data_IF_109936102499
#
_entry.id   IF_109936102499
#
_cell.length_a   1.000
_cell.length_b   1.000
_cell.length_c   1.000
_cell.angle_alpha   90.00
_cell.angle_beta   90.00
_cell.angle_gamma   90.00
#
_symmetry.space_group_name_H-M   'P 1'
#
loop_
_entity.id
_entity.type
_entity.pdbx_description
1 polymer ?
#
# COMPACT_ATOMS: atom_id res chain seq x y z
N UNK A 1 18.69 -17.37 4.70
CA UNK A 1 18.39 -16.54 5.70
C UNK A 1 16.40 -17.14 6.72
N UNK A 2 16.28 -16.32 7.37
CA UNK A 2 14.49 -16.43 7.66
C UNK A 2 14.13 -15.26 7.07
N UNK A 3 12.83 -16.21 6.28
CA UNK A 3 12.15 -14.60 5.41
C UNK A 3 11.34 -13.92 5.94
N UNK A 4 11.52 -12.62 6.02
CA UNK A 4 10.54 -12.17 6.40
C UNK A 4 9.38 -11.74 5.58
N UNK A 5 8.06 -11.33 6.77
CA UNK A 5 6.79 -11.30 6.17
C UNK A 5 5.86 -10.00 6.52
N UNK A 6 4.98 -9.29 6.05
CA UNK A 6 4.06 -8.25 6.91
C UNK A 6 2.80 -8.86 6.06
N UNK A 7 1.68 -8.67 7.19
CA UNK A 7 0.35 -8.79 6.97
C UNK A 7 -0.78 -7.75 7.57
N UNK A 8 -1.32 -7.24 6.77
CA UNK A 8 -1.96 -6.13 7.18
C UNK A 8 -3.24 -7.01 7.54
N UNK A 9 -4.31 -6.48 8.74
CA UNK A 9 -5.81 -7.03 9.12
C UNK A 9 -6.64 -5.81 8.30
N UNK A 10 -7.07 -6.04 7.67
CA UNK A 10 -7.71 -5.33 6.68
C UNK A 10 -9.25 -5.28 7.55
N UNK A 11 -9.68 -5.88 8.47
CA UNK A 11 -10.69 -5.38 9.04
C UNK A 11 -10.54 -4.59 10.55
N UNK A 12 -9.56 -4.13 10.57
CA UNK A 12 -8.66 -3.18 11.54
C UNK A 12 -8.46 -1.93 11.24
N UNK A 13 -8.32 -2.10 10.05
CA UNK A 13 -8.01 -0.80 8.90
C UNK A 13 -9.00 0.48 8.85
N UNK A 14 -8.70 1.31 10.06
CA UNK A 14 -9.57 2.87 9.69
C UNK A 14 -9.50 4.08 8.81
N UNK A 15 -8.52 3.85 7.67
CA UNK A 15 -7.79 4.46 7.04
C UNK A 15 -6.93 5.59 7.43
N UNK A 16 -6.47 5.62 8.41
CA UNK A 16 -5.76 7.06 9.15
C UNK A 16 -4.59 7.55 9.01
N UNK A 17 -3.86 6.62 7.28
CA UNK A 17 -2.63 7.44 7.22
C UNK A 17 -1.98 7.09 7.69
N UNK A 18 -1.36 7.10 9.17
CA UNK A 18 -0.16 7.05 10.04
C UNK A 18 0.80 5.97 9.25
N UNK A 19 0.76 4.55 8.68
CA UNK A 19 1.62 4.05 7.68
C UNK A 19 2.61 4.95 6.34
N UNK A 20 1.44 5.65 5.71
CA UNK A 20 1.84 6.29 4.67
C UNK A 20 2.93 7.46 5.54
N UNK A 21 2.59 7.76 6.20
CA UNK A 21 2.94 9.14 6.96
C UNK A 21 4.25 8.93 7.44
N UNK A 22 4.18 7.87 8.09
CA UNK A 22 5.64 6.97 9.03
C UNK A 22 6.36 6.60 7.67
N UNK A 23 6.21 6.10 6.63
CA UNK A 23 7.23 5.55 6.11
C UNK A 23 7.58 6.52 4.91
N UNK A 24 7.05 7.75 4.57
CA UNK A 24 7.53 9.02 4.06
C UNK A 24 8.58 10.03 4.65
N UNK A 25 8.04 9.92 6.63
CA UNK A 25 9.06 10.31 7.11
C UNK A 25 10.69 9.40 7.30
N UNK A 26 10.19 8.13 7.50
CA UNK A 26 11.75 7.05 7.97
C UNK A 26 12.48 7.05 6.61
N UNK A 27 12.12 7.61 4.98
CA UNK A 27 12.39 6.91 3.88
C UNK A 27 12.97 8.67 3.37
N UNK A 28 12.98 9.71 4.40
CA UNK A 28 13.04 10.96 3.53
C UNK A 28 12.52 11.10 1.91
N UNK A 29 11.04 10.14 1.91
CA UNK A 29 10.59 10.64 0.87
C UNK A 29 9.69 11.72 0.25
N UNK A 30 9.70 11.95 -1.20
CA UNK A 30 9.29 13.24 -1.75
C UNK A 30 7.47 13.86 -1.44
N UNK A 31 7.58 14.80 -1.49
CA UNK A 31 5.90 15.73 -1.12
C UNK A 31 5.14 14.71 -2.23
N UNK A 32 5.68 14.97 -3.49
CA UNK A 32 4.61 14.16 -4.63
C UNK A 32 4.88 12.86 -4.53
N UNK A 33 5.82 11.83 -4.25
CA UNK A 33 5.38 10.40 -4.16
C UNK A 33 5.10 9.69 -2.43
N UNK A 34 4.29 8.49 -2.69
CA UNK A 34 4.07 8.03 -1.60
C UNK A 34 4.52 6.30 -1.81
N UNK A 35 5.96 5.62 -1.07
CA UNK A 35 5.76 4.11 -1.42
C UNK A 35 4.97 3.08 -0.67
N UNK A 36 4.13 3.90 0.32
CA UNK A 36 3.32 3.14 0.83
C UNK A 36 1.91 4.35 0.59
N UNK A 37 0.85 3.86 0.43
CA UNK A 37 -0.03 4.07 -0.05
C UNK A 37 -1.59 3.55 0.62
N UNK A 38 -2.86 4.66 1.12
CA UNK A 38 -3.62 4.12 1.25
C UNK A 38 -4.99 4.02 0.92
N UNK A 39 -5.77 2.98 0.02
CA UNK A 39 -6.61 3.57 -1.02
C UNK A 39 -8.21 3.46 -0.20
N UNK A 40 -8.83 4.18 -0.62
CA UNK A 40 -10.32 3.41 -0.37
C UNK A 40 -10.95 2.82 -1.49
N UNK A 41 -11.65 1.42 -1.16
CA UNK A 41 -12.00 0.69 -2.17
C UNK A 41 -13.65 0.97 -2.21
N UNK A 42 -13.55 1.13 -3.53
CA UNK A 42 -15.19 1.96 -4.00
C UNK A 42 -15.41 3.38 -4.32
N UNK A 43 -15.17 3.96 -3.25
CA UNK A 43 -15.32 5.39 -3.46
C UNK A 43 -14.36 6.10 -4.66
N UNK A 44 -14.98 7.18 -4.95
CA UNK A 44 -14.36 8.27 -6.21
C UNK A 44 -12.82 8.94 -6.04
N UNK A 45 -13.01 9.31 -4.60
CA UNK A 45 -12.00 10.23 -3.79
C UNK A 45 -11.48 9.06 -2.66
N UNK A 46 -10.35 9.86 -2.03
CA UNK A 46 -9.54 9.33 -1.15
C UNK A 46 -10.54 9.50 0.50
N UNK A 47 -10.81 8.48 1.07
CA UNK A 47 -12.14 8.74 2.25
C UNK A 47 -13.42 9.05 1.59
N UNK A 48 -13.76 8.52 0.89
CA UNK A 48 -15.14 8.40 0.34
C UNK A 48 -15.95 7.01 -0.11
N UNK A 49 -16.96 7.14 0.93
CA UNK A 49 -17.82 6.11 0.86
C UNK A 49 -17.90 5.46 -0.66
N UNK A 50 -18.26 3.53 -0.87
CA UNK A 50 -18.69 3.33 -1.88
C UNK A 50 -20.30 2.94 -1.55
N UNK A 51 -20.79 3.00 -2.86
CA UNK A 51 -22.34 2.21 -2.49
C UNK A 51 -22.99 4.17 -2.73
N UNK A 52 -24.76 3.70 -2.16
CA UNK A 52 -25.70 4.69 -2.50
C UNK A 52 -26.01 5.20 -1.31
N UNK A 53 -25.86 6.70 -1.60
CA UNK A 53 -26.57 7.37 -0.55
C UNK A 53 -28.34 7.21 0.14
N UNK A 54 -28.49 7.08 1.35
CA UNK A 54 -29.34 6.35 1.66
C UNK A 54 -30.95 7.69 1.40
N UNK A 55 -32.03 7.09 0.28
CA UNK A 55 -32.89 8.49 0.88
C UNK A 55 -33.66 8.18 1.47
N UNK A 56 -34.09 9.42 2.35
CA UNK A 56 -34.94 9.41 3.36
C UNK A 56 -34.03 8.75 4.85
N UNK A 57 -32.92 8.29 4.33
CA UNK A 57 -32.51 7.21 5.84
C UNK A 57 -33.27 6.29 5.75
N UNK A 58 -33.00 5.82 4.53
CA UNK A 58 -33.50 4.46 4.36
C UNK A 58 -32.73 3.56 3.12
N UNK A 59 -32.71 2.50 3.08
CA UNK A 59 -31.88 1.28 2.54
C UNK A 59 -30.48 2.26 1.50
N UNK A 60 -30.09 2.55 2.20
CA UNK A 60 -28.58 2.75 1.70
C UNK A 60 -27.32 2.00 1.74
N UNK A 61 -26.76 1.78 0.71
CA UNK A 61 -25.57 0.52 0.78
C UNK A 61 -24.15 1.31 0.84
N UNK A 62 -23.96 2.76 1.78
CA UNK A 62 -22.72 2.99 1.95
C UNK A 62 -21.94 2.09 2.55
N UNK A 63 -20.65 2.06 2.24
CA UNK A 63 -19.90 1.27 2.69
C UNK A 63 -17.91 1.97 2.49
N UNK A 64 -17.36 1.38 3.53
CA UNK A 64 -16.16 2.06 3.53
C UNK A 64 -15.15 1.08 4.02
N UNK A 65 -14.30 0.90 2.92
CA UNK A 65 -12.67 -0.56 3.37
C UNK A 65 -11.59 0.63 2.59
N UNK A 66 -10.43 0.02 3.29
CA UNK A 66 -9.25 0.90 3.26
C UNK A 66 -7.93 -0.23 2.95
N UNK A 67 -7.08 0.08 1.91
CA UNK A 67 -6.35 -0.99 1.41
C UNK A 67 -5.08 0.06 1.74
N UNK A 68 -4.40 -0.16 2.86
CA UNK A 68 -2.50 -0.06 2.84
C UNK A 68 -2.11 -0.99 1.66
N UNK A 69 -1.47 -0.11 0.90
CA UNK A 69 -0.74 -0.52 -0.23
C UNK A 69 0.85 -0.29 -0.65
N UNK A 70 1.68 -1.13 0.24
CA UNK A 70 3.23 -0.97 -0.32
C UNK A 70 3.39 -1.76 -1.40
N UNK A 71 4.85 -1.87 -1.47
CA UNK A 71 5.58 -3.33 -2.05
C UNK A 71 5.69 -4.11 -1.15
N UNK A 72 5.72 -5.66 -2.35
CA UNK A 72 4.60 -6.69 -1.63
C UNK A 72 6.50 -7.48 -1.77
N UNK A 73 7.21 -6.82 -1.85
CA UNK A 73 8.61 -7.72 -2.07
C UNK A 73 8.61 -9.29 -2.47
N UNK A 74 7.79 -9.56 -3.54
CA UNK A 74 7.32 -10.89 -4.56
C UNK A 74 8.36 -11.81 -4.21
N UNK A 75 8.16 -12.85 -4.36
CA UNK A 75 8.95 -14.24 -3.92
C UNK A 75 9.59 -13.86 -5.27
N UNK A 76 8.87 -13.86 -6.58
CA UNK A 76 9.01 -13.77 -7.85
C UNK A 76 8.77 -12.67 -8.71
N UNK A 77 9.92 -11.77 -7.64
CA UNK A 77 9.77 -10.14 -8.81
C UNK A 77 9.94 -9.70 -10.31
N UNK A 78 9.23 -9.68 -10.46
CA UNK A 78 9.21 -9.38 -12.39
C UNK A 78 10.27 -7.49 -12.23
N UNK A 79 9.99 -7.25 -11.26
CA UNK A 79 10.84 -5.85 -11.40
C UNK A 79 12.59 -6.31 -11.44
N UNK A 80 12.99 -7.36 -10.49
CA UNK A 80 14.19 -7.90 -10.20
C UNK A 80 14.71 -8.31 -12.13
N UNK A 81 13.63 -9.36 -12.31
CA UNK A 81 13.86 -10.15 -13.60
C UNK A 81 14.54 -8.75 -14.73
N UNK A 82 14.06 -7.80 -14.80
CA UNK A 82 13.63 -6.90 -16.08
C UNK A 82 14.65 -5.94 -15.85
N UNK A 83 15.34 -5.96 -15.03
CA UNK A 83 16.60 -4.92 -14.63
C UNK A 83 17.78 -4.97 -15.40
N UNK A 84 17.64 -4.11 -16.56
CA UNK A 84 19.55 -4.44 -17.10
C UNK A 84 20.14 -4.32 -16.65
N UNK A 85 20.62 -3.60 -15.51
CA UNK A 85 21.60 -3.18 -14.96
C UNK A 85 21.42 -3.51 -13.45
N UNK A 86 21.12 -4.47 -12.73
CA UNK A 86 20.95 -5.67 -11.91
C UNK A 86 20.59 -3.93 -10.48
N UNK A 87 19.86 -3.04 -10.82
CA UNK A 87 19.56 -2.24 -10.06
C UNK A 87 18.67 -2.30 -8.65
N UNK A 88 17.90 -3.50 -9.41
CA UNK A 88 17.02 -4.05 -8.00
C UNK A 88 17.45 -5.69 -8.02
N UNK A 89 17.50 -5.80 -7.06
CA UNK A 89 17.89 -7.10 -6.53
C UNK A 89 16.80 -7.62 -5.17
N UNK A 90 16.96 -8.97 -5.03
CA UNK A 90 16.17 -9.86 -3.63
C UNK A 90 17.25 -9.97 -2.79
N UNK A 91 17.17 -9.69 -1.31
CA UNK A 91 18.15 -10.62 -0.36
C UNK A 91 18.22 -11.80 0.23
N UNK A 92 19.00 -11.99 0.99
CA UNK A 92 18.74 -13.22 1.33
C UNK A 92 17.67 -13.55 2.72
N UNK A 93 16.82 -12.02 2.66
CA UNK A 93 15.64 -12.82 3.94
C UNK A 93 14.48 -12.13 3.10
N UNK A 94 14.61 -12.19 1.67
CA UNK A 94 13.47 -12.49 0.94
C UNK A 94 12.78 -10.78 0.42
N UNK A 95 13.11 -9.94 0.81
CA UNK A 95 13.52 -8.50 0.57
C UNK A 95 13.44 -7.81 -0.47
N UNK A 96 12.82 -7.42 -1.69
CA UNK A 96 13.40 -6.84 -2.70
C UNK A 96 13.50 -5.46 -2.33
N UNK A 97 15.22 -4.78 -2.98
CA UNK A 97 15.40 -4.13 -2.97
C UNK A 97 15.74 -2.86 -3.69
N UNK A 98 16.54 -1.54 -3.91
CA UNK A 98 16.38 -1.33 -5.12
C UNK A 98 17.76 -0.13 -4.90
N UNK A 99 18.71 -0.32 -4.95
CA UNK A 99 19.97 0.52 -5.14
C UNK A 99 19.84 1.73 -5.98
N UNK A 100 19.91 2.65 -5.48
CA UNK A 100 20.18 4.15 -6.12
C UNK A 100 21.55 4.51 -6.13
N UNK A 101 22.19 3.87 -6.03
CA UNK A 101 23.85 4.62 -6.59
C UNK A 101 23.56 3.70 -8.43
#
# INVERSE_FOLDING_TARGET
MTDYGMVIDLERCIGCQACAVSCSQENNVSLDDQWNRVLTEGGDLRDTPDGEYPDHGRDGTLSMNHLPLACQHCQNAPCVKVCPVNATYKRDDGIVEIDYD
#
